data_IF_657184868699
#
_entry.id   IF_657184868699
#
_cell.length_a   1.000
_cell.length_b   1.000
_cell.length_c   1.000
_cell.angle_alpha   90.00
_cell.angle_beta   90.00
_cell.angle_gamma   90.00
#
_symmetry.space_group_name_H-M   'P 1'
#
loop_
_entity.id
_entity.type
_entity.pdbx_description
1 polymer ?
#
# COMPACT_ATOMS: atom_id res chain seq x y z
N UNK A 1 68.57 34.82 27.95
CA UNK A 1 67.28 33.11 28.51
C UNK A 1 66.15 33.15 27.98
N UNK A 2 65.50 33.02 27.11
CA UNK A 2 63.87 32.36 27.05
C UNK A 2 63.61 31.44 26.14
N UNK A 3 63.08 30.11 26.49
CA UNK A 3 63.05 29.04 25.84
C UNK A 3 61.37 28.46 26.04
N UNK A 4 60.94 28.96 27.21
CA UNK A 4 60.13 27.98 27.43
C UNK A 4 58.81 28.78 27.46
N UNK A 5 58.39 29.57 26.92
CA UNK A 5 56.90 29.84 26.47
C UNK A 5 56.05 29.66 25.34
N UNK A 6 57.53 28.81 24.02
CA UNK A 6 56.53 28.73 22.83
C UNK A 6 56.36 27.25 22.87
N UNK A 7 56.36 26.63 23.68
CA UNK A 7 56.44 25.22 24.07
C UNK A 7 54.78 24.82 24.22
N UNK A 8 54.09 25.51 25.47
CA UNK A 8 52.73 25.49 25.92
C UNK A 8 51.73 26.13 24.45
N UNK A 9 52.20 27.42 24.00
CA UNK A 9 51.34 27.47 22.86
C UNK A 9 51.52 26.14 21.72
N UNK A 10 52.63 25.82 21.15
CA UNK A 10 52.82 24.66 20.37
C UNK A 10 51.87 23.64 20.77
N UNK A 11 51.34 23.12 21.85
CA UNK A 11 50.63 22.52 22.67
C UNK A 11 48.98 22.82 22.33
N UNK A 12 48.98 23.91 22.74
CA UNK A 12 47.35 24.62 22.60
C UNK A 12 47.01 24.62 21.19
N UNK A 13 48.11 25.25 20.11
CA UNK A 13 47.88 24.88 18.54
C UNK A 13 47.78 23.62 18.09
N UNK A 14 48.21 22.85 18.75
CA UNK A 14 48.11 21.35 18.04
C UNK A 14 47.13 21.04 18.73
N UNK A 15 46.73 20.90 20.12
CA UNK A 15 45.33 20.94 20.03
C UNK A 15 44.04 21.27 19.24
N UNK A 16 44.15 22.83 19.18
CA UNK A 16 43.15 23.40 18.50
C UNK A 16 43.04 22.90 16.77
N UNK A 17 44.11 22.67 16.80
CA UNK A 17 44.41 22.06 14.94
C UNK A 17 43.95 20.83 14.92
N UNK A 18 43.75 19.63 15.93
CA UNK A 18 43.64 18.18 16.00
C UNK A 18 41.91 18.68 15.80
N UNK A 19 41.36 19.51 16.67
CA UNK A 19 39.72 19.64 16.92
C UNK A 19 39.22 20.19 15.81
N UNK A 20 39.49 21.19 14.88
CA UNK A 20 39.14 21.91 13.98
C UNK A 20 39.64 20.35 12.71
N UNK A 21 40.48 19.26 12.84
CA UNK A 21 40.83 18.16 11.37
C UNK A 21 39.56 17.17 12.25
N UNK A 22 39.04 17.23 13.76
CA UNK A 22 37.73 16.60 13.70
C UNK A 22 36.42 17.13 13.21
N UNK A 23 36.16 17.94 13.30
CA UNK A 23 34.93 18.90 13.17
C UNK A 23 34.84 18.73 11.04
N UNK A 24 35.85 18.95 10.61
CA UNK A 24 36.47 18.59 9.57
C UNK A 24 35.94 17.51 8.55
N UNK A 25 36.31 15.87 9.70
CA UNK A 25 35.73 15.04 9.36
C UNK A 25 34.14 14.69 9.42
N UNK A 26 33.54 15.19 10.53
CA UNK A 26 32.48 15.17 10.79
C UNK A 26 31.69 15.99 9.92
N UNK A 27 31.77 16.73 9.02
CA UNK A 27 31.46 17.52 8.05
C UNK A 27 31.33 16.93 7.20
N UNK A 28 32.72 16.33 6.49
CA UNK A 28 32.66 15.76 5.58
C UNK A 28 32.05 13.91 5.58
N UNK A 29 31.44 13.72 6.78
CA UNK A 29 31.16 12.33 6.81
C UNK A 29 29.39 12.76 6.48
N UNK A 30 29.22 14.14 7.03
CA UNK A 30 27.49 14.16 7.00
C UNK A 30 26.95 14.80 5.65
N UNK A 31 28.13 15.23 4.84
CA UNK A 31 28.44 15.96 3.35
C UNK A 31 28.27 14.28 2.33
N UNK A 32 29.02 13.16 2.77
CA UNK A 32 28.66 11.85 2.28
C UNK A 32 27.41 10.99 2.72
N UNK A 33 27.07 11.47 3.76
CA UNK A 33 25.58 10.77 4.13
C UNK A 33 24.61 11.67 3.20
N UNK A 34 24.73 13.01 2.84
CA UNK A 34 23.60 13.76 2.33
C UNK A 34 24.19 12.94 0.20
N UNK A 35 25.00 12.52 0.29
CA UNK A 35 25.23 12.26 -1.45
C UNK A 35 24.74 10.80 -1.53
N UNK A 36 25.12 10.27 -0.38
CA UNK A 36 25.59 8.33 -0.73
C UNK A 36 24.30 7.87 -0.27
N UNK A 37 22.67 7.83 -0.27
CA UNK A 37 21.93 7.18 0.02
C UNK A 37 20.98 7.00 -1.50
N UNK A 38 22.31 6.67 -2.12
CA UNK A 38 21.88 6.23 -3.70
C UNK A 38 22.90 5.36 -4.39
N UNK A 39 22.39 4.00 -4.60
CA UNK A 39 22.80 2.95 -4.96
C UNK A 39 23.12 1.79 -4.39
N UNK A 40 22.39 1.47 -3.48
CA UNK A 40 22.06 -0.06 -2.86
C UNK A 40 20.66 -0.37 -2.65
N UNK A 41 19.91 0.79 -3.55
CA UNK A 41 18.19 0.43 -3.08
C UNK A 41 18.11 0.36 -5.02
N UNK A 42 17.36 -0.95 -5.51
CA UNK A 42 16.77 -0.96 -6.77
C UNK A 42 15.76 0.25 -7.07
N UNK A 43 16.05 0.69 -8.28
CA UNK A 43 15.36 2.02 -8.50
C UNK A 43 13.95 2.17 -8.09
N UNK A 44 13.76 2.68 -6.74
CA UNK A 44 12.56 3.28 -6.37
C UNK A 44 12.20 3.95 -7.18
N UNK A 45 11.63 3.55 -8.09
CA UNK A 45 10.41 4.09 -9.19
C UNK A 45 9.88 5.04 -8.05
N UNK A 46 9.60 6.36 -8.84
CA UNK A 46 8.53 7.13 -8.04
C UNK A 46 7.16 6.79 -7.97
N UNK A 47 6.66 5.84 -7.08
CA UNK A 47 5.31 5.64 -7.26
C UNK A 47 4.78 6.12 -7.42
N UNK A 48 4.55 5.95 -8.58
CA UNK A 48 2.95 6.97 -9.24
C UNK A 48 1.58 6.67 -8.27
N UNK A 49 1.19 7.94 -7.76
CA UNK A 49 -0.27 7.61 -6.66
C UNK A 49 -0.74 6.85 -7.02
N UNK A 50 -0.98 5.51 -6.71
CA UNK A 50 -2.07 4.42 -6.82
C UNK A 50 -3.02 4.43 -7.86
N UNK A 51 -2.52 4.59 -9.62
CA UNK A 51 -3.81 4.52 -10.12
C UNK A 51 -4.77 3.80 -9.75
N UNK A 52 -6.06 4.36 -9.56
CA UNK A 52 -7.47 3.82 -8.87
C UNK A 52 -7.52 2.44 -9.67
N UNK A 53 -7.44 1.59 -8.30
CA UNK A 53 -7.27 -0.03 -9.03
C UNK A 53 -8.89 -0.04 -9.53
N UNK A 54 -8.21 -0.23 -11.15
CA UNK A 54 -9.39 -0.47 -11.55
C UNK A 54 -10.25 -1.80 -10.88
N UNK A 55 -11.46 -2.30 -10.47
CA UNK A 55 -12.16 -3.07 -10.03
C UNK A 55 -11.87 -4.32 -11.34
N UNK A 56 -11.63 -5.66 -10.78
CA UNK A 56 -11.42 -6.40 -12.07
C UNK A 56 -12.47 -6.90 -12.61
N UNK A 57 -12.78 -7.49 -13.99
CA UNK A 57 -13.67 -7.87 -14.34
C UNK A 57 -14.15 -9.13 -14.53
N UNK A 58 -14.65 -9.74 -13.15
CA UNK A 58 -14.32 -11.61 -13.09
C UNK A 58 -15.91 -11.80 -13.06
N UNK A 59 -15.58 -13.50 -13.62
CA UNK A 59 -17.01 -13.94 -13.65
C UNK A 59 -17.60 -14.41 -12.46
N UNK A 60 -18.97 -14.36 -12.71
CA UNK A 60 -19.99 -15.05 -11.51
C UNK A 60 -19.52 -16.15 -11.09
N UNK A 61 -19.07 -16.94 -11.99
CA UNK A 61 -18.66 -18.63 -11.08
C UNK A 61 -17.41 -18.03 -10.45
N UNK A 62 -15.87 -17.37 -10.77
CA UNK A 62 -15.39 -17.10 -10.29
C UNK A 62 -15.46 -16.50 -8.64
N UNK A 63 -16.37 -15.38 -8.87
CA UNK A 63 -16.71 -14.84 -7.45
C UNK A 63 -17.74 -15.59 -6.97
N UNK A 64 -18.36 -16.48 -6.60
CA UNK A 64 -18.98 -17.59 -6.20
C UNK A 64 -18.22 -19.03 -5.79
N UNK A 65 -17.19 -19.12 -6.20
CA UNK A 65 -15.78 -20.16 -5.85
C UNK A 65 -15.48 -19.42 -5.17
N UNK A 66 -14.67 -18.39 -4.88
CA UNK A 66 -14.17 -17.77 -4.35
C UNK A 66 -14.97 -16.98 -2.78
N UNK A 67 -15.78 -16.66 -2.93
CA UNK A 67 -16.67 -16.46 -1.69
C UNK A 67 -17.46 -17.41 -0.89
N UNK A 68 -17.44 -18.51 -1.72
CA UNK A 68 -18.69 -19.49 -1.17
C UNK A 68 -19.86 -19.61 -1.50
N UNK A 69 -20.45 -18.93 -2.53
CA UNK A 69 -21.67 -19.19 -2.91
C UNK A 69 -22.25 -20.17 -3.28
N UNK A 70 -22.89 -20.92 -3.18
CA UNK A 70 -23.70 -22.53 -3.56
C UNK A 70 -24.69 -22.17 -5.01
N UNK A 71 -24.39 -23.70 -5.66
CA UNK A 71 -24.92 -23.68 -7.03
C UNK A 71 -26.28 -22.85 -6.77
N UNK A 72 -27.07 -22.89 -6.03
CA UNK A 72 -28.74 -22.61 -6.23
C UNK A 72 -28.80 -21.48 -6.25
N UNK A 73 -28.09 -20.64 -5.70
CA UNK A 73 -27.80 -18.83 -5.73
C UNK A 73 -27.32 -18.60 -6.50
N UNK A 74 -25.85 -19.04 -6.97
CA UNK A 74 -25.17 -18.82 -7.95
C UNK A 74 -26.13 -18.96 -9.28
N UNK A 75 -27.54 -19.53 -9.81
CA UNK A 75 -28.46 -19.46 -10.63
C UNK A 75 -29.20 -18.78 -10.74
N UNK A 76 -29.72 -17.94 -9.08
CA UNK A 76 -30.79 -17.12 -8.81
C UNK A 76 -29.41 -15.47 -9.35
N UNK A 77 -28.34 -15.57 -8.83
CA UNK A 77 -27.80 -14.32 -9.21
C UNK A 77 -28.01 -14.55 -10.82
N UNK A 78 -27.14 -15.26 -11.05
CA UNK A 78 -27.28 -15.43 -13.12
C UNK A 78 -28.82 -14.74 -13.60
N UNK A 79 -29.80 -15.50 -13.31
CA UNK A 79 -31.15 -14.62 -13.25
C UNK A 79 -31.55 -13.26 -12.80
N UNK A 80 -31.10 -13.13 -12.02
CA UNK A 80 -30.78 -11.31 -11.28
C UNK A 80 -30.04 -10.38 -12.67
N UNK A 81 -29.14 -10.82 -13.02
CA UNK A 81 -28.32 -10.21 -14.07
C UNK A 81 -27.31 -9.77 -13.21
N UNK A 82 -26.69 -10.81 -12.19
CA UNK A 82 -25.72 -10.09 -11.41
C UNK A 82 -24.71 -9.84 -12.19
N UNK A 83 -23.98 -8.78 -12.24
CA UNK A 83 -22.30 -8.89 -12.13
C UNK A 83 -21.77 -8.26 -11.08
N UNK A 84 -20.61 -9.27 -10.83
CA UNK A 84 -19.27 -8.02 -9.82
C UNK A 84 -18.87 -7.41 -10.74
N UNK A 85 -18.75 -6.81 -9.25
CA UNK A 85 -18.06 -5.00 -9.45
C UNK A 85 -19.00 -3.97 -9.76
N UNK A 86 -20.49 -4.64 -10.49
CA UNK A 86 -21.45 -3.59 -10.86
C UNK A 86 -22.30 -2.86 -9.41
N UNK A 87 -22.61 -2.01 -8.93
CA UNK A 87 -22.51 -0.75 -8.23
C UNK A 87 -24.36 -1.27 -8.28
N UNK A 88 -24.84 -1.44 -9.17
CA UNK A 88 -26.21 -1.66 -9.23
C UNK A 88 -27.26 -2.65 -8.24
N UNK A 89 -26.07 -3.65 -8.07
CA UNK A 89 -26.61 -4.31 -6.82
C UNK A 89 -27.23 -4.15 -5.65
N UNK A 90 -26.64 -2.72 -5.48
CA UNK A 90 -26.80 -2.11 -3.71
C UNK A 90 -28.34 -1.40 -3.99
N UNK A 91 -28.65 -0.68 -5.18
CA UNK A 91 -29.96 -0.08 -5.45
C UNK A 91 -30.48 -1.01 -5.44
N UNK A 92 -30.58 -2.34 -5.70
CA UNK A 92 -31.64 -3.34 -6.32
C UNK A 92 -32.96 -3.36 -5.21
N UNK A 93 -33.83 -3.11 -5.00
CA UNK A 93 -34.81 -3.09 -4.43
C UNK A 93 -35.47 -4.57 -3.46
N UNK A 94 -35.90 -4.48 -2.27
CA UNK A 94 -36.11 -5.95 -2.05
C UNK A 94 -37.25 -6.71 -2.96
N UNK A 95 -38.06 -6.02 -3.10
CA UNK A 95 -38.79 -7.07 -4.17
C UNK A 95 -38.32 -7.60 -5.25
N UNK A 96 -37.19 -7.20 -5.90
CA UNK A 96 -36.39 -7.34 -6.78
C UNK A 96 -35.97 -8.59 -6.04
N UNK A 97 -35.36 -8.79 -5.11
CA UNK A 97 -34.45 -10.24 -4.34
C UNK A 97 -35.60 -11.22 -4.07
N UNK A 98 -37.00 -10.41 -3.85
CA UNK A 98 -37.23 -11.64 -3.19
C UNK A 98 -38.30 -12.25 -4.33
N UNK A 99 -38.62 -11.51 -5.73
CA UNK A 99 -38.78 -12.31 -6.97
C UNK A 99 -38.19 -12.81 -7.27
N UNK A 100 -36.78 -13.42 -7.22
CA UNK A 100 -36.22 -14.33 -7.35
C UNK A 100 -35.70 -15.30 -6.52
N UNK A 101 -36.77 -15.22 -5.33
CA UNK A 101 -36.31 -16.25 -4.51
C UNK A 101 -35.23 -16.22 -3.46
N UNK A 102 -34.38 -15.12 -3.72
CA UNK A 102 -33.36 -14.29 -1.98
C UNK A 102 -34.78 -14.16 -0.97
N UNK A 103 -33.91 -14.69 0.42
CA UNK A 103 -34.22 -14.65 1.74
C UNK A 103 -33.89 -13.36 2.23
N UNK A 104 -34.54 -12.38 2.74
CA UNK A 104 -34.02 -11.43 3.46
C UNK A 104 -32.40 -11.41 4.13
N UNK A 105 -32.38 -12.10 4.37
CA UNK A 105 -30.85 -13.06 4.83
C UNK A 105 -29.64 -13.07 4.35
N UNK A 106 -30.38 -13.87 3.00
CA UNK A 106 -29.31 -14.60 1.90
C UNK A 106 -28.87 -13.34 1.06
N UNK A 107 -30.00 -12.23 0.45
CA UNK A 107 -29.54 -10.99 -0.29
C UNK A 107 -28.66 -10.54 0.63
N UNK A 108 -28.29 -10.38 2.45
CA UNK A 108 -27.53 -9.18 2.81
C UNK A 108 -26.27 -10.32 2.98
N UNK A 109 -26.07 -11.54 3.38
CA UNK A 109 -24.72 -12.13 2.63
C UNK A 109 -24.02 -12.09 1.26
N UNK A 110 -24.94 -11.81 0.32
CA UNK A 110 -24.30 -11.29 -1.01
C UNK A 110 -24.03 -10.18 -1.03
N UNK A 111 -24.70 -8.74 -0.51
CA UNK A 111 -24.35 -7.57 -0.41
C UNK A 111 -22.83 -7.51 0.31
N UNK A 112 -22.73 -8.18 1.40
CA UNK A 112 -21.87 -8.40 2.49
C UNK A 112 -20.11 -8.65 1.57
N UNK A 113 -20.15 -10.01 1.03
CA UNK A 113 -19.52 -10.50 -0.58
C UNK A 113 -19.01 -9.63 -1.48
N UNK A 114 -19.91 -9.17 -2.28
CA UNK A 114 -19.75 -7.56 -3.10
C UNK A 114 -18.77 -6.90 -2.36
N UNK A 115 -19.22 -6.54 -1.07
CA UNK A 115 -18.33 -5.25 -0.56
C UNK A 115 -17.43 -5.88 0.29
N UNK A 116 -16.88 -7.12 0.12
CA UNK A 116 -15.74 -7.51 0.50
C UNK A 116 -14.87 -7.71 -0.96
N UNK A 117 -15.25 -8.29 -1.75
CA UNK A 117 -14.76 -7.79 -3.45
C UNK A 117 -14.52 -6.56 -3.71
N UNK A 118 -15.33 -5.91 -3.72
CA UNK A 118 -14.99 -4.24 -4.06
C UNK A 118 -13.54 -3.91 -2.96
N UNK A 119 -13.52 -4.00 -1.66
CA UNK A 119 -12.82 -3.57 -0.86
C UNK A 119 -11.30 -4.35 -1.34
N UNK A 120 -11.40 -5.76 -1.67
CA UNK A 120 -9.85 -6.47 -2.03
C UNK A 120 -9.56 -6.09 -3.50
N UNK A 121 -10.50 -5.92 -4.51
CA UNK A 121 -10.02 -5.46 -5.62
C UNK A 121 -9.33 -3.97 -5.89
N UNK A 122 -9.56 -3.11 -4.50
CA UNK A 122 -9.71 -2.03 -4.40
C UNK A 122 -7.78 -1.78 -3.79
N UNK A 123 -7.42 -2.95 -2.77
CA UNK A 123 -6.41 -3.20 -1.94
C UNK A 123 -5.74 -4.24 -2.75
N UNK A 124 -5.94 -4.40 -4.29
CA UNK A 124 -5.11 -4.79 -5.04
C UNK A 124 -4.74 -6.98 -4.42
N UNK A 125 -5.51 -7.29 -4.00
CA UNK A 125 -5.61 -8.44 -3.16
C UNK A 125 -6.34 -9.44 -3.72
N UNK A 126 -7.14 -8.59 -4.79
CA UNK A 126 -7.80 -9.85 -5.59
C UNK A 126 -6.56 -10.17 -6.66
N UNK A 127 -6.03 -11.43 -6.49
CA UNK A 127 -4.68 -11.79 -7.37
C UNK A 127 -5.77 -13.32 -7.23
N UNK A 128 -5.83 -13.16 -9.24
CA UNK A 128 -6.38 -14.64 -9.86
C UNK A 128 -5.15 -15.41 -9.89
#
# INVERSE_FOLDING_TARGET
MPFGENLLECFLLQQQQQQHQQFQQMLQLQMLQTTHSSLSHPPSIPSAPPSPAKIPVISLEVFCAHYGVNNADHGRLQELGYTPGNKDIKTLERVNWNSIGFPVLLWHSILAKHDAFIKDAKLGLWME
#
